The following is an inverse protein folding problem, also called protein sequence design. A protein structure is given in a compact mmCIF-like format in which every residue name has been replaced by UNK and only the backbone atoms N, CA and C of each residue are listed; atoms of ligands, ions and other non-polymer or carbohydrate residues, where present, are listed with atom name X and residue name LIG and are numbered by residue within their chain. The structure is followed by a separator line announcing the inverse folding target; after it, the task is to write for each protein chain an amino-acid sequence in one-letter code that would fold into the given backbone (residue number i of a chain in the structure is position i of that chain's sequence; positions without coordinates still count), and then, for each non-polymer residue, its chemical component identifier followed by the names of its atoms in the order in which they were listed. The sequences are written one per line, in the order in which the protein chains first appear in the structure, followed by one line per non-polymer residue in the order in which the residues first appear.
data_IF_021834004950
#
_entry.id   IF_021834004950
#
_cell.length_a   1.000
_cell.length_b   1.000
_cell.length_c   1.000
_cell.angle_alpha   90.00
_cell.angle_beta   90.00
_cell.angle_gamma   90.00
#
_symmetry.space_group_name_H-M   'P 1'
#
loop_
_entity.id
_entity.type
_entity.pdbx_description
1 polymer ?
#
# COMPACT_ATOMS: atom_id res chain seq x y z
N UNK A 1 12.85 5.85 -23.46
CA UNK A 1 11.70 5.36 -23.70
C UNK A 1 11.09 5.63 -22.22
N UNK A 2 9.66 6.36 -21.90
CA UNK A 2 8.89 6.43 -20.86
C UNK A 2 8.85 5.51 -20.16
N UNK A 3 8.71 5.00 -18.74
CA UNK A 3 8.73 4.05 -17.96
C UNK A 3 6.65 4.38 -17.22
N UNK A 4 6.28 4.00 -18.57
CA UNK A 4 4.47 3.89 -18.83
C UNK A 4 4.06 3.32 -17.39
N UNK A 5 4.77 2.27 -16.49
CA UNK A 5 4.13 1.26 -15.56
C UNK A 5 4.38 2.25 -14.32
N UNK A 6 5.41 2.88 -14.19
CA UNK A 6 5.99 3.70 -12.75
C UNK A 6 5.02 4.88 -12.96
N UNK A 7 4.77 5.18 -14.00
CA UNK A 7 3.59 6.88 -14.06
C UNK A 7 2.50 6.32 -13.74
N UNK A 8 2.25 5.27 -14.41
CA UNK A 8 0.34 4.67 -14.21
C UNK A 8 0.55 4.30 -12.43
N UNK A 9 1.57 3.85 -11.71
CA UNK A 9 1.83 3.71 -10.10
C UNK A 9 1.63 5.04 -9.86
N UNK A 10 2.28 5.98 -9.91
CA UNK A 10 2.72 7.08 -9.41
C UNK A 10 1.34 8.24 -9.48
N UNK A 11 0.70 7.94 -10.92
CA UNK A 11 -0.78 8.54 -10.94
C UNK A 11 -1.82 7.81 -9.83
N UNK A 12 -2.09 6.58 -9.56
CA UNK A 12 -2.76 5.83 -9.04
C UNK A 12 -2.43 6.59 -7.57
N UNK A 13 -0.97 6.65 -7.12
CA UNK A 13 -0.82 6.86 -5.87
C UNK A 13 -1.40 8.16 -5.28
N UNK A 14 -0.95 9.21 -6.36
CA UNK A 14 -1.71 10.97 -6.40
C UNK A 14 -2.89 11.06 -6.46
N UNK A 15 -3.86 10.07 -6.83
CA UNK A 15 -5.39 9.85 -7.25
C UNK A 15 -5.80 9.82 -5.44
N UNK A 16 -5.44 8.40 -5.15
CA UNK A 16 -5.39 8.19 -3.73
C UNK A 16 -4.89 8.80 -2.75
N UNK A 17 -4.20 9.40 -2.68
CA UNK A 17 -3.51 10.71 -1.56
C UNK A 17 -5.06 12.03 -2.34
N UNK A 18 -4.94 12.21 -3.30
CA UNK A 18 -5.75 13.64 -3.20
C UNK A 18 -7.39 13.05 -2.92
N UNK A 19 -7.57 11.89 -2.60
CA UNK A 19 -9.22 12.02 -2.17
C UNK A 19 -8.95 11.59 -0.48
N UNK A 20 -8.13 10.70 0.17
CA UNK A 20 -7.90 11.11 1.29
C UNK A 20 -7.74 12.39 2.27
N UNK A 21 -7.01 13.70 1.48
CA UNK A 21 -7.05 14.52 1.82
C UNK A 21 -8.26 15.59 1.51
N UNK A 22 -8.44 15.17 0.50
CA UNK A 22 -10.19 15.71 0.43
C UNK A 22 -10.80 15.39 1.31
N UNK A 23 -11.09 14.13 2.06
CA UNK A 23 -12.39 13.47 2.65
C UNK A 23 -11.89 13.80 4.19
N UNK A 24 -10.52 13.63 4.48
CA UNK A 24 -10.03 13.20 6.03
C UNK A 24 -9.22 14.76 6.35
N UNK A 25 -8.95 15.16 5.47
CA UNK A 25 -7.55 16.20 5.49
C UNK A 25 -8.19 17.54 6.42
N UNK A 26 -9.03 17.57 6.46
CA UNK A 26 -9.79 18.99 7.53
C UNK A 26 -9.95 18.75 8.70
N UNK A 27 -10.41 17.29 8.87
CA UNK A 27 -10.68 17.02 10.04
C UNK A 27 -9.77 16.41 11.36
N UNK A 28 -9.37 17.11 12.13
CA UNK A 28 -8.13 16.63 13.52
C UNK A 28 -8.43 15.61 14.02
N UNK A 29 -9.45 14.90 13.80
CA UNK A 29 -9.50 13.79 14.41
C UNK A 29 -8.65 12.54 13.61
N UNK A 30 -8.36 12.76 12.37
CA UNK A 30 -7.64 11.73 11.58
C UNK A 30 -6.19 12.40 10.87
N UNK A 31 -4.75 12.16 10.89
CA UNK A 31 -3.84 12.33 10.01
C UNK A 31 -3.48 11.12 8.96
N UNK A 32 -3.24 11.64 7.94
CA UNK A 32 -3.09 10.70 6.94
C UNK A 32 -1.37 11.02 6.39
N UNK A 33 -0.66 10.01 6.59
CA UNK A 33 0.77 9.91 5.71
C UNK A 33 0.81 9.30 4.44
N UNK A 34 1.31 10.05 3.52
CA UNK A 34 1.31 9.36 2.42
C UNK A 34 2.86 8.75 1.69
N UNK A 35 3.10 8.26 1.35
CA UNK A 35 4.51 7.32 0.66
C UNK A 35 5.47 7.40 2.43
N UNK A 36 5.10 6.82 3.16
CA UNK A 36 5.78 6.72 4.36
C UNK A 36 6.73 5.72 4.61
N UNK A 37 7.99 5.99 4.51
CA UNK A 37 9.36 5.26 4.61
C UNK A 37 9.60 4.99 6.17
N UNK A 38 9.78 3.61 6.48
CA UNK A 38 9.92 3.14 8.02
C UNK A 38 11.41 2.06 7.81
N UNK A 39 11.95 2.03 8.68
CA UNK A 39 13.48 1.35 8.85
C UNK A 39 13.70 0.49 9.98
N UNK A 40 13.43 -0.65 9.82
CA UNK A 40 13.19 -1.76 11.06
C UNK A 40 14.59 -2.87 11.12
N UNK A 41 15.40 -2.59 12.29
CA UNK A 41 16.42 -4.03 11.85
C UNK A 41 16.96 -3.77 10.39
N UNK A 42 17.31 -2.47 9.96
CA UNK A 42 17.96 -2.31 8.66
C UNK A 42 17.21 -2.51 7.19
N UNK A 43 16.42 -3.18 7.68
CA UNK A 43 14.80 -3.42 6.26
C UNK A 43 13.97 -2.05 6.04
N UNK A 44 13.83 -1.63 5.00
CA UNK A 44 13.00 -0.70 4.93
C UNK A 44 11.94 -0.90 4.69
N UNK A 45 10.49 -0.43 4.79
CA UNK A 45 9.06 -0.88 4.50
C UNK A 45 8.24 0.75 4.13
N UNK A 46 8.08 0.51 2.48
CA UNK A 46 7.09 1.74 2.54
C UNK A 46 5.77 1.10 2.61
N UNK A 47 4.93 1.89 2.91
CA UNK A 47 3.42 2.46 3.09
C UNK A 47 3.05 3.25 2.37
N UNK A 48 2.27 3.09 1.16
CA UNK A 48 1.44 3.84 0.47
C UNK A 48 0.64 5.13 1.17
N UNK A 49 0.04 4.75 1.86
CA UNK A 49 -0.69 5.15 2.56
C UNK A 49 -1.41 4.96 4.25
N UNK A 50 -1.13 5.79 4.87
CA UNK A 50 -1.28 5.41 6.68
C UNK A 50 -2.43 6.65 6.86
N UNK A 51 -3.71 5.93 7.83
CA UNK A 51 -4.88 6.76 8.26
C UNK A 51 -4.35 6.29 9.36
N UNK A 52 -3.89 7.50 10.54
CA UNK A 52 -4.38 7.50 12.08
C UNK A 52 -5.04 7.89 12.27
N UNK A 53 -6.54 7.67 13.37
CA UNK A 53 -7.00 7.97 14.01
C UNK A 53 -7.29 7.49 15.29
N UNK A 54 -8.37 7.89 16.75
CA UNK A 54 -8.37 7.23 17.78
C UNK A 54 -8.14 5.96 17.98
N UNK A 55 -8.82 5.63 17.49
CA UNK A 55 -9.16 3.85 17.78
C UNK A 55 -7.42 3.02 16.83
N UNK A 56 -6.96 3.26 16.20
CA UNK A 56 -5.54 2.83 15.59
C UNK A 56 -5.62 3.49 14.10
N UNK A 57 -4.54 2.62 13.39
CA UNK A 57 -4.39 3.05 12.14
C UNK A 57 -5.29 2.07 10.99
N UNK A 58 -5.08 2.66 9.45
CA UNK A 58 -5.13 1.85 8.26
C UNK A 58 -4.23 2.14 7.67
N UNK A 59 -4.00 0.64 7.22
CA UNK A 59 -2.71 0.93 5.99
C UNK A 59 -3.57 0.67 4.73
N UNK A 60 -3.44 1.54 3.82
CA UNK A 60 -4.08 1.50 2.32
C UNK A 60 -2.73 1.24 1.26
N UNK A 61 -2.66 -0.35 0.64
CA UNK A 61 -2.05 -0.38 -0.49
C UNK A 61 -2.19 -0.67 -1.85
N UNK A 62 -1.68 0.39 -2.41
CA UNK A 62 -2.43 1.31 -3.81
C UNK A 62 -1.91 0.04 -5.01
N UNK A 63 -2.34 -0.41 -5.63
CA UNK A 63 -1.61 -1.30 -6.97
C UNK A 63 -2.41 -1.28 -8.09
N UNK A 64 -1.50 -0.47 -9.22
CA UNK A 64 -2.42 -0.24 -10.34
C UNK A 64 -1.95 -1.52 -10.88
N UNK A 65 -3.00 -2.26 -11.11
CA UNK A 65 -3.46 -3.65 -12.13
C UNK A 65 -4.11 -3.06 -13.06
N UNK A 66 -3.15 -3.68 -14.37
CA UNK A 66 -4.46 -3.44 -15.76
C UNK A 66 -4.56 -4.81 -16.46
N UNK A 67 -5.41 -5.40 -16.81
CA UNK A 67 -5.99 -6.94 -17.03
C UNK A 67 -7.57 -6.62 -15.67
N UNK A 68 -7.33 -8.35 -15.74
CA UNK A 68 -8.30 -8.96 -14.60
C UNK A 68 -7.25 -9.70 -13.92
N UNK A 69 -7.71 -9.51 -12.52
CA UNK A 69 -7.28 -10.25 -10.81
C UNK A 69 -8.06 -11.45 -10.46
N UNK A 70 -7.06 -12.33 -10.62
CA UNK A 70 -7.54 -13.55 -9.56
C UNK A 70 -6.65 -13.99 -8.65
N UNK A 71 -7.38 -15.03 -7.71
CA UNK A 71 -6.88 -15.45 -6.79
C UNK A 71 -7.12 -16.92 -7.00
N UNK A 72 -5.67 -17.89 -7.47
CA UNK A 72 -6.24 -19.30 -7.81
C UNK A 72 -6.17 -20.33 -6.35
N UNK A 73 -6.69 -21.50 -6.26
CA UNK A 73 -6.81 -22.02 -5.40
C UNK A 73 -5.80 -22.28 -4.51
N UNK A 74 -4.69 -22.11 -4.63
CA UNK A 74 -3.39 -21.90 -4.03
C UNK A 74 -2.89 -20.68 -3.15
N UNK A 75 -4.06 -19.42 -3.32
CA UNK A 75 -3.84 -18.67 -2.78
C UNK A 75 -3.06 -17.69 -3.85
N UNK A 76 -2.50 -17.97 -4.95
CA UNK A 76 -1.40 -17.29 -5.34
C UNK A 76 -2.30 -15.93 -6.32
N UNK A 77 -1.78 -14.79 -6.27
CA UNK A 77 -2.56 -13.43 -7.12
C UNK A 77 -1.74 -13.80 -8.47
N UNK A 78 -2.68 -13.35 -9.13
CA UNK A 78 -2.27 -13.45 -11.03
C UNK A 78 -3.15 -12.29 -11.33
N UNK A 79 -2.63 -11.35 -12.63
CA UNK A 79 -3.09 -10.89 -13.44
C UNK A 79 -3.07 -11.32 -15.07
N UNK A 80 -4.29 -11.07 -15.76
CA UNK A 80 -4.14 -11.62 -17.05
C UNK A 80 -3.48 -10.07 -18.15
N UNK A 81 -2.72 -10.28 -18.97
CA UNK A 81 -2.43 -9.75 -19.98
C UNK A 81 -2.43 -10.34 -21.40
N UNK A 82 -3.02 -9.99 -22.54
CA UNK A 82 -2.60 -10.66 -23.78
C UNK A 82 -3.46 -12.17 -23.45
N UNK A 83 -4.29 -12.54 -23.03
CA UNK A 83 -5.03 -13.80 -22.59
C UNK A 83 -4.30 -14.69 -22.32
N UNK A 84 -3.27 -14.09 -21.75
CA UNK A 84 -2.09 -14.94 -20.53
C UNK A 84 -2.43 -14.29 -19.19
N UNK A 85 -1.81 -15.45 -18.55
CA UNK A 85 -2.27 -15.21 -16.48
C UNK A 85 -0.66 -15.35 -16.28
N UNK A 86 -0.61 -14.06 -15.23
CA UNK A 86 1.44 -14.08 -15.06
C UNK A 86 0.90 -14.12 -12.95
N UNK A 87 1.48 -14.71 -12.83
CA UNK A 87 1.49 -14.32 -10.91
C UNK A 87 2.21 -12.97 -10.62
N UNK A 88 1.69 -12.81 -9.65
CA UNK A 88 2.01 -10.92 -8.79
C UNK A 88 2.01 -11.02 -7.88
N UNK A 89 2.93 -10.70 -6.74
CA UNK A 89 3.14 -10.01 -5.40
C UNK A 89 1.38 -9.90 -4.85
N UNK A 90 1.07 -10.96 -3.79
CA UNK A 90 -0.17 -10.58 -3.32
C UNK A 90 -0.45 -9.36 -2.50
N UNK A 91 -1.31 -8.45 -3.22
CA UNK A 91 -0.98 -6.79 -2.28
C UNK A 91 -1.78 -7.02 -0.62
N UNK A 92 -2.30 -7.83 -0.61
CA UNK A 92 -2.98 -8.48 1.15
C UNK A 92 -1.58 -8.88 1.66
N UNK A 93 -1.12 -9.85 1.08
CA UNK A 93 0.67 -9.93 2.33
C UNK A 93 1.30 -8.82 2.17
N UNK A 94 1.52 -8.15 1.27
CA UNK A 94 2.02 -7.02 1.10
C UNK A 94 1.59 -6.29 2.29
N UNK A 95 0.94 -5.45 2.53
CA UNK A 95 -0.30 -4.49 3.65
C UNK A 95 -0.04 -5.49 4.87
N UNK A 96 -0.02 -6.45 5.16
CA UNK A 96 -0.05 -7.63 6.02
C UNK A 96 1.69 -7.20 6.72
N UNK A 97 2.49 -7.68 5.85
CA UNK A 97 3.88 -7.29 6.23
C UNK A 97 3.84 -5.16 6.62
N UNK A 98 3.66 -4.93 5.92
CA UNK A 98 3.66 -3.46 6.29
C UNK A 98 3.06 -3.41 7.67
N UNK A 99 2.25 -3.63 8.01
CA UNK A 99 1.60 -3.58 9.54
C UNK A 99 2.47 -4.20 10.22
N UNK A 100 3.12 -5.11 10.19
CA UNK A 100 3.34 -6.22 11.14
C UNK A 100 4.95 -5.16 11.42
N UNK A 101 5.22 -4.45 10.62
CA UNK A 101 6.56 -3.76 10.31
C UNK A 101 5.94 -2.35 11.97
N UNK A 102 4.89 -1.92 11.09
CA UNK A 102 4.67 -0.53 11.42
C UNK A 102 4.22 -1.27 13.35
N UNK A 103 3.70 -2.17 13.46
CA UNK A 103 3.52 -2.68 15.04
C UNK A 103 5.23 -2.63 15.44
N UNK A 104 5.89 -3.25 14.89
CA UNK A 104 7.50 -3.37 15.04
C UNK A 104 7.55 -2.02 15.54
N UNK A 105 7.82 -0.94 15.23
CA UNK A 105 7.94 0.09 14.98
C UNK A 105 7.43 1.24 16.55
N UNK A 106 6.51 0.58 16.04
CA UNK A 106 5.44 1.24 17.99
C UNK A 106 5.78 0.34 19.03
N UNK A 107 6.31 -0.38 19.01
CA UNK A 107 6.65 -1.18 19.92
C UNK A 107 7.52 -0.54 21.31
N UNK A 108 7.18 -0.88 22.51
CA UNK A 108 7.44 -0.14 23.62
C UNK A 108 9.26 -0.67 23.57
N UNK A 109 9.52 -1.87 22.62
CA UNK A 109 10.88 -3.16 22.97
C UNK A 109 11.69 -2.21 21.60
N UNK A 110 11.54 -1.12 21.22
CA UNK A 110 11.94 -0.67 19.97
C UNK A 110 12.74 0.93 20.15
N UNK A 111 13.44 0.92 20.93
CA UNK A 111 14.47 1.69 21.28
C UNK A 111 16.29 1.31 21.99
#
# INVERSE_FOLDING_TARGET
MPDYRRMAGEKQESQVSYFLDRYFGHDDSYRILNNLKIEINGFTSQIDHLIIYKAGFIVIESKSIQGSVRVNSAGEWERSYKDQWFGIASPVQQAAMQIDNLKALLSPDFS
#
